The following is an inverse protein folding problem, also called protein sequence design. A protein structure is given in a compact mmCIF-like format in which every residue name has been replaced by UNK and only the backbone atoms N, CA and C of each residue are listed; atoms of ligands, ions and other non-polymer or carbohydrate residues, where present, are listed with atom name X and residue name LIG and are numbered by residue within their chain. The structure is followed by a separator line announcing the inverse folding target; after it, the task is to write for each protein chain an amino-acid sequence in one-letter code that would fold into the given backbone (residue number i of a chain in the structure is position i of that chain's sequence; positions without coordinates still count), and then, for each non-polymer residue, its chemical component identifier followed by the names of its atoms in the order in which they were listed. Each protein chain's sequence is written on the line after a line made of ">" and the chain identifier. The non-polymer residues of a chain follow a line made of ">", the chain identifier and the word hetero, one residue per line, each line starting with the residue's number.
data_IF_718955848417
#
_entry.id   IF_718955848417
#
_cell.length_a   1.000
_cell.length_b   1.000
_cell.length_c   1.000
_cell.angle_alpha   90.00
_cell.angle_beta   90.00
_cell.angle_gamma   90.00
#
_symmetry.space_group_name_H-M   'P 1'
#
loop_
_entity.id
_entity.type
_entity.pdbx_description
1 polymer ?
#
# COMPACT_ATOMS: atom_id res chain seq x y z
N UNK A 1 -14.69 15.69 25.56
CA UNK A 1 -15.05 14.39 25.25
C UNK A 1 -15.54 13.26 24.16
N UNK A 2 -15.05 12.43 23.65
CA UNK A 2 -15.32 11.91 22.32
C UNK A 2 -16.55 10.88 22.75
N UNK A 3 -17.44 11.29 21.61
CA UNK A 3 -19.03 10.53 21.41
C UNK A 3 -18.41 9.39 21.93
N UNK A 4 -18.84 8.29 22.36
CA UNK A 4 -18.52 6.43 21.98
C UNK A 4 -19.38 6.67 21.21
N UNK A 5 -18.87 6.06 19.99
CA UNK A 5 -19.64 5.38 19.46
C UNK A 5 -20.13 3.51 19.44
N UNK A 6 -21.63 3.87 19.42
CA UNK A 6 -22.08 2.26 19.97
C UNK A 6 -22.21 1.23 19.14
N UNK A 7 -21.71 1.45 17.99
CA UNK A 7 -21.65 0.04 16.64
C UNK A 7 -20.20 -0.40 16.81
N UNK A 8 -19.03 0.47 17.36
CA UNK A 8 -17.43 -0.05 17.08
C UNK A 8 -17.58 -0.86 18.51
N UNK A 9 -16.79 -2.15 18.49
CA UNK A 9 -16.83 -3.17 19.29
C UNK A 9 -15.60 -2.93 20.19
N UNK A 10 -13.92 -1.83 19.85
CA UNK A 10 -13.31 -1.10 20.37
C UNK A 10 -13.51 -0.12 19.93
N UNK A 11 -13.24 1.34 20.91
CA UNK A 11 -13.68 2.37 20.49
C UNK A 11 -11.71 2.84 19.77
N UNK A 12 -10.95 2.29 20.13
CA UNK A 12 -9.67 2.55 18.87
C UNK A 12 -10.07 2.56 17.61
N UNK A 13 -10.87 1.64 17.41
CA UNK A 13 -11.05 1.03 15.48
C UNK A 13 -11.31 2.51 14.86
N UNK A 14 -11.82 3.23 15.71
CA UNK A 14 -11.97 4.97 14.86
C UNK A 14 -10.87 5.24 13.81
N UNK A 15 -9.66 5.07 14.28
CA UNK A 15 -8.88 5.43 13.48
C UNK A 15 -8.55 5.12 12.12
N UNK A 16 -9.27 3.84 12.14
CA UNK A 16 -9.59 3.36 10.50
C UNK A 16 -10.26 4.79 9.63
N UNK A 17 -10.80 5.27 9.95
CA UNK A 17 -12.31 6.73 9.34
C UNK A 17 -11.33 7.03 8.62
N UNK A 18 -10.35 8.05 8.85
CA UNK A 18 -9.65 8.82 8.04
C UNK A 18 -8.50 8.44 7.34
N UNK A 19 -8.25 6.92 7.65
CA UNK A 19 -7.30 6.26 6.06
C UNK A 19 -8.31 5.75 4.79
N UNK A 20 -10.03 5.23 5.57
CA UNK A 20 -10.54 5.07 4.47
C UNK A 20 -10.82 6.43 3.71
N UNK A 21 -11.53 7.53 3.90
CA UNK A 21 -12.17 8.63 3.97
C UNK A 21 -11.06 9.29 2.82
N UNK A 22 -9.33 9.43 3.27
CA UNK A 22 -8.87 9.51 2.21
C UNK A 22 -8.50 9.01 1.56
N UNK A 23 -8.24 7.25 1.46
CA UNK A 23 -7.92 6.69 0.09
C UNK A 23 -8.87 6.67 -0.94
N UNK A 24 -10.22 7.28 -0.62
CA UNK A 24 -11.35 7.42 -1.41
C UNK A 24 -11.48 8.80 -2.12
N UNK A 25 -10.90 9.77 -1.62
CA UNK A 25 -10.10 10.92 -2.16
C UNK A 25 -9.54 10.72 -2.95
N UNK A 26 -8.21 9.64 -2.82
CA UNK A 26 -7.31 9.63 -3.82
C UNK A 26 -7.40 8.61 -5.07
N UNK A 27 -8.45 7.66 -4.66
CA UNK A 27 -9.45 7.05 -5.79
C UNK A 27 -9.90 8.21 -6.69
N UNK A 28 -10.71 9.10 -6.32
CA UNK A 28 -11.32 9.95 -7.22
C UNK A 28 -9.82 10.56 -8.24
N UNK A 29 -8.84 11.15 -7.34
CA UNK A 29 -8.02 11.65 -8.16
C UNK A 29 -7.30 11.01 -9.29
N UNK A 30 -7.18 9.53 -8.77
CA UNK A 30 -6.75 8.79 -9.55
C UNK A 30 -7.28 8.10 -11.38
N UNK A 31 -8.80 8.49 -11.20
CA UNK A 31 -10.17 8.07 -11.80
C UNK A 31 -10.04 9.38 -13.02
N UNK A 32 -9.41 11.01 -12.50
CA UNK A 32 -9.35 11.95 -12.82
C UNK A 32 -8.42 11.77 -14.40
N UNK A 33 -7.07 11.36 -13.64
CA UNK A 33 -5.95 11.28 -14.39
C UNK A 33 -6.06 10.32 -15.17
N UNK A 34 -6.38 9.11 -15.31
CA UNK A 34 -6.80 7.59 -15.82
C UNK A 34 -7.87 8.53 -16.93
N UNK A 35 -8.94 9.45 -16.87
CA UNK A 35 -9.59 9.99 -18.00
C UNK A 35 -8.81 11.41 -18.53
N UNK A 36 -7.83 11.86 -18.12
CA UNK A 36 -6.90 12.60 -18.87
C UNK A 36 -5.93 11.60 -19.69
N UNK A 37 -5.44 10.99 -19.47
CA UNK A 37 -4.55 9.98 -20.48
C UNK A 37 -5.46 9.15 -21.60
N UNK A 38 -6.69 8.54 -20.93
CA UNK A 38 -7.52 8.07 -22.09
C UNK A 38 -7.60 9.25 -23.67
N UNK A 39 -8.23 10.29 -23.40
CA UNK A 39 -8.25 11.58 -23.75
C UNK A 39 -6.98 11.64 -24.77
N UNK A 40 -5.73 11.68 -24.07
CA UNK A 40 -4.46 11.86 -24.64
C UNK A 40 -4.07 10.77 -25.68
N UNK A 41 -4.59 9.54 -25.29
CA UNK A 41 -4.45 8.41 -26.62
C UNK A 41 -4.54 8.58 -28.02
N UNK A 42 -5.79 9.63 -27.93
CA UNK A 42 -6.97 9.67 -29.09
C UNK A 42 -6.76 11.34 -29.66
N UNK A 43 -6.17 12.08 -28.71
CA UNK A 43 -5.94 13.65 -28.76
C UNK A 43 -4.50 13.54 -27.82
N UNK A 44 -3.72 13.24 -28.83
CA UNK A 44 -2.30 13.37 -28.42
C UNK A 44 -1.32 14.61 -27.95
N UNK A 45 -1.98 15.81 -28.25
CA UNK A 45 -1.30 16.92 -27.87
C UNK A 45 -2.06 17.56 -26.57
N UNK A 46 -3.16 16.96 -26.35
CA UNK A 46 -4.25 17.50 -24.86
C UNK A 46 -3.70 17.84 -23.69
N UNK A 47 -3.56 19.04 -23.65
CA UNK A 47 -2.59 19.44 -22.12
C UNK A 47 -1.31 19.71 -22.50
N UNK A 48 -0.76 19.24 -23.68
CA UNK A 48 0.81 19.48 -23.38
C UNK A 48 1.10 21.40 -23.47
N UNK A 49 1.88 21.58 -23.51
CA UNK A 49 3.33 20.98 -22.59
C UNK A 49 2.51 21.06 -20.99
N UNK A 50 1.76 21.41 -20.61
CA UNK A 50 1.54 21.34 -19.09
C UNK A 50 1.37 20.52 -18.52
N UNK A 51 0.89 19.20 -18.91
CA UNK A 51 0.52 17.96 -17.96
C UNK A 51 1.09 16.92 -19.23
N UNK A 52 2.05 16.22 -19.15
CA UNK A 52 2.63 15.47 -20.48
C UNK A 52 1.96 14.25 -20.02
N UNK A 53 2.14 13.42 -21.39
CA UNK A 53 1.24 11.92 -20.47
C UNK A 53 2.14 11.07 -19.27
N UNK A 54 3.25 11.24 -20.04
CA UNK A 54 4.49 10.80 -18.47
C UNK A 54 4.04 11.09 -16.85
N UNK A 55 3.83 12.80 -17.12
CA UNK A 55 3.40 13.03 -15.67
C UNK A 55 2.23 12.52 -15.04
N UNK A 56 1.01 12.81 -16.04
CA UNK A 56 -0.41 12.16 -15.98
C UNK A 56 -0.04 10.80 -15.68
N UNK A 57 0.77 9.83 -16.48
CA UNK A 57 0.93 8.29 -15.88
C UNK A 57 1.25 8.11 -14.38
N UNK A 58 2.43 9.37 -13.85
CA UNK A 58 3.44 8.51 -12.65
C UNK A 58 1.58 9.20 -11.25
N UNK A 59 1.15 10.09 -11.86
CA UNK A 59 0.13 10.86 -11.05
C UNK A 59 -0.84 9.67 -10.28
N UNK A 60 -1.28 9.07 -11.81
CA UNK A 60 -2.49 7.94 -11.85
C UNK A 60 -1.84 6.61 -11.29
N UNK A 61 -0.49 6.27 -11.54
CA UNK A 61 -0.25 4.73 -10.96
C UNK A 61 -0.19 4.97 -9.59
N UNK A 62 0.69 6.66 -8.90
CA UNK A 62 0.99 6.67 -7.54
C UNK A 62 0.10 6.84 -6.88
N UNK A 63 -1.26 7.67 -7.50
CA UNK A 63 -2.23 7.92 -6.56
C UNK A 63 -2.73 6.14 -6.15
N UNK A 64 -2.93 5.06 -7.11
CA UNK A 64 -3.32 3.76 -7.19
C UNK A 64 -2.82 3.32 -6.00
N UNK A 65 -1.62 2.76 -6.05
CA UNK A 65 -0.81 2.62 -4.80
C UNK A 65 -1.22 2.93 -3.48
N UNK A 66 -1.02 4.39 -3.69
CA UNK A 66 -1.00 5.22 -2.12
C UNK A 66 -2.67 4.77 -1.23
N UNK A 67 -3.47 4.73 -2.31
CA UNK A 67 -4.58 5.06 -2.00
C UNK A 67 -5.29 3.62 -1.67
N UNK A 68 -4.58 2.54 -2.29
CA UNK A 68 -4.62 1.02 -1.65
C UNK A 68 -4.02 0.94 -0.56
N UNK A 69 -2.56 1.24 -0.35
CA UNK A 69 -2.25 1.37 0.98
C UNK A 69 -2.46 1.69 2.77
N UNK A 70 -3.13 3.31 1.76
CA UNK A 70 -4.37 3.86 3.06
C UNK A 70 -5.32 2.63 3.09
N UNK A 71 -6.05 2.26 2.13
CA UNK A 71 -6.95 1.24 2.60
C UNK A 71 -6.60 0.08 3.46
N UNK A 72 -5.58 -0.87 2.88
CA UNK A 72 -4.91 -1.65 3.76
C UNK A 72 -4.35 -1.14 5.07
N UNK A 73 -3.97 0.25 5.74
CA UNK A 73 -3.61 0.56 6.74
C UNK A 73 -5.14 0.55 7.70
N UNK A 74 -6.11 1.09 7.31
CA UNK A 74 -7.42 1.52 7.37
C UNK A 74 -8.22 0.14 7.76
N UNK A 75 -7.83 -0.91 6.75
CA UNK A 75 -8.39 -2.10 7.15
C UNK A 75 -8.11 -3.10 8.45
N UNK A 76 -6.76 -2.84 8.56
CA UNK A 76 -5.69 -3.45 9.39
C UNK A 76 -6.06 -2.95 11.15
N UNK A 77 -6.55 -1.12 10.91
CA UNK A 77 -6.54 -0.74 12.07
C UNK A 77 -8.12 -0.81 12.36
N UNK A 78 -8.84 -1.40 11.60
CA UNK A 78 -10.16 -2.05 12.33
C UNK A 78 -10.34 -3.05 12.47
N UNK A 79 -9.92 -3.77 11.70
CA UNK A 79 -10.11 -5.31 11.91
C UNK A 79 -8.98 -5.93 13.53
N UNK A 80 -7.80 -5.80 13.42
CA UNK A 80 -6.85 -6.35 14.04
C UNK A 80 -6.71 -5.84 15.75
N UNK A 81 -7.67 -4.23 16.09
CA UNK A 81 -7.94 -4.51 17.50
C UNK A 81 -8.95 -5.43 17.68
N UNK A 82 -9.98 -6.16 17.15
CA UNK A 82 -11.20 -6.88 16.93
C UNK A 82 -10.64 -8.26 16.91
N UNK A 83 -9.72 -9.00 15.94
CA UNK A 83 -9.51 -9.76 16.32
C UNK A 83 -8.23 -10.36 17.16
N UNK A 84 -7.38 -9.39 17.99
CA UNK A 84 -6.86 -9.42 19.23
C UNK A 84 -7.70 -8.95 20.51
N UNK A 85 -8.81 -8.68 20.10
CA UNK A 85 -9.41 -8.69 21.39
C UNK A 85 -9.38 -7.35 22.63
N UNK A 86 -8.96 -6.74 21.52
CA UNK A 86 -8.25 -5.00 22.82
C UNK A 86 -8.62 -4.57 21.86
N UNK A 87 -8.25 -3.60 22.49
CA UNK A 87 -7.79 -1.88 21.67
C UNK A 87 -6.66 -1.92 21.47
N UNK A 88 -6.56 -0.92 20.06
CA UNK A 88 -5.19 -0.60 19.35
C UNK A 88 -3.99 0.08 20.57
N UNK A 89 -2.93 -0.50 20.68
CA UNK A 89 -1.66 -0.34 21.06
C UNK A 89 -1.09 1.37 21.10
N UNK A 90 -1.62 1.75 20.42
CA UNK A 90 -1.50 3.62 20.18
C UNK A 90 -2.21 4.25 18.78
N UNK A 91 -3.54 4.85 19.39
CA UNK A 91 -4.33 5.45 18.50
C UNK A 91 -3.82 6.98 18.32
N UNK A 92 -2.78 7.18 18.38
CA UNK A 92 -1.85 8.78 18.45
C UNK A 92 -1.12 8.28 17.77
N UNK A 93 -0.44 7.32 17.72
CA UNK A 93 0.73 6.66 16.59
C UNK A 93 -0.35 6.81 15.48
N UNK A 94 -1.43 5.88 15.44
CA UNK A 94 -2.07 5.80 14.06
C UNK A 94 -2.62 7.22 13.34
N UNK A 95 -2.69 8.21 14.26
CA UNK A 95 -3.27 9.71 13.91
C UNK A 95 -1.96 10.21 12.94
N UNK A 96 -1.09 10.23 13.65
CA UNK A 96 -0.06 10.92 13.40
C UNK A 96 0.43 10.18 12.02
N UNK A 97 0.80 9.33 12.04
CA UNK A 97 1.34 8.42 10.83
C UNK A 97 0.40 8.84 9.86
N UNK A 98 -0.77 8.69 9.78
CA UNK A 98 -1.65 8.97 8.92
C UNK A 98 -1.36 10.51 8.66
N UNK A 99 -1.04 11.03 8.86
CA UNK A 99 -0.74 12.71 9.03
C UNK A 99 0.75 12.44 8.09
N UNK A 100 1.45 12.47 8.86
CA UNK A 100 3.20 11.73 7.93
C UNK A 100 2.54 11.23 6.28
N UNK A 101 2.16 10.38 6.33
CA UNK A 101 1.97 9.95 5.35
C UNK A 101 1.04 10.49 3.85
N UNK A 102 0.10 11.30 4.78
CA UNK A 102 -1.07 11.81 3.53
C UNK A 102 0.11 12.95 3.28
N UNK A 103 0.82 13.42 3.91
CA UNK A 103 1.53 14.83 3.53
C UNK A 103 3.15 14.69 2.90
N UNK A 104 3.40 13.30 2.81
CA UNK A 104 4.19 12.89 1.89
C UNK A 104 3.96 12.24 0.86
N UNK A 105 2.57 11.72 0.52
CA UNK A 105 1.71 11.64 -0.44
C UNK A 105 1.49 12.81 -1.56
N UNK A 106 1.15 13.74 -0.94
CA UNK A 106 0.38 15.06 -1.41
C UNK A 106 1.71 15.57 -2.13
N UNK A 107 2.49 15.67 -1.21
CA UNK A 107 4.22 16.80 -1.65
C UNK A 107 4.65 16.08 -2.66
N UNK A 108 4.31 14.78 -3.10
CA UNK A 108 5.47 13.74 -4.34
C UNK A 108 4.21 14.00 -5.23
N UNK A 109 2.89 13.76 -5.64
CA UNK A 109 2.07 14.42 -6.51
C UNK A 109 2.41 15.77 -6.90
N UNK A 110 2.45 16.54 -5.92
CA UNK A 110 2.48 17.90 -6.18
C UNK A 110 4.02 18.28 -7.09
N UNK A 111 4.91 17.55 -6.21
CA UNK A 111 6.14 17.16 -7.13
C UNK A 111 5.95 16.87 -8.63
N UNK A 112 5.95 15.79 -8.87
CA UNK A 112 5.02 15.29 -9.99
C UNK A 112 4.61 16.24 -10.94
N UNK A 113 3.86 17.35 -10.55
CA UNK A 113 2.72 18.38 -11.12
C UNK A 113 3.47 19.54 -11.64
N UNK A 114 4.42 20.50 -10.60
CA UNK A 114 5.24 21.61 -10.67
C UNK A 114 6.38 21.72 -10.59
N UNK A 115 7.05 20.22 -10.67
CA UNK A 115 8.93 20.44 -11.44
C UNK A 115 8.75 19.63 -12.48
N UNK A 116 9.40 19.99 -13.42
CA UNK A 116 10.04 19.13 -14.48
C UNK A 116 10.96 17.81 -13.56
N UNK A 117 10.76 16.72 -14.06
CA UNK A 117 10.86 15.36 -13.50
C UNK A 117 11.95 15.16 -13.33
N UNK A 118 12.96 15.47 -13.94
CA UNK A 118 14.50 15.81 -13.76
C UNK A 118 14.77 16.88 -13.33
N UNK A 119 14.22 17.97 -12.86
CA UNK A 119 14.75 18.57 -11.87
C UNK A 119 14.07 18.79 -10.35
N UNK A 120 13.30 17.68 -10.59
CA UNK A 120 12.89 17.47 -8.62
C UNK A 120 13.88 16.38 -8.57
N UNK A 121 14.29 15.43 -9.67
CA UNK A 121 15.39 14.39 -8.98
C UNK A 121 16.54 15.18 -8.80
N UNK A 122 17.19 16.13 -9.21
CA UNK A 122 18.17 16.99 -8.80
C UNK A 122 17.89 18.26 -7.44
N UNK A 123 16.48 18.15 -7.52
CA UNK A 123 15.97 19.08 -6.07
C UNK A 123 16.20 17.95 -4.73
N UNK A 124 15.54 16.50 -4.98
CA UNK A 124 15.48 16.20 -3.85
C UNK A 124 17.00 14.84 -3.71
N UNK A 125 18.42 15.44 -4.67
CA UNK A 125 19.26 14.63 -4.46
C UNK A 125 19.25 13.39 -4.91
N UNK A 126 19.08 12.85 -6.01
CA UNK A 126 18.51 11.85 -6.43
C UNK A 126 20.17 10.95 -6.90
N UNK A 127 20.67 12.14 -7.02
CA UNK A 127 22.19 11.54 -7.64
C UNK A 127 22.87 10.84 -6.46
N UNK A 128 23.00 11.11 -4.93
CA UNK A 128 23.33 10.53 -3.75
C UNK A 128 22.95 8.86 -3.68
N UNK A 129 21.77 8.75 -4.16
CA UNK A 129 21.05 7.44 -4.09
C UNK A 129 19.81 7.31 -4.87
N UNK A 130 20.69 6.48 -6.09
CA UNK A 130 18.95 6.84 -7.53
C UNK A 130 18.40 6.04 -7.36
N UNK A 131 17.64 6.17 -7.04
CA UNK A 131 15.98 5.13 -7.28
C UNK A 131 14.50 6.07 -8.09
N UNK A 132 14.71 6.71 -8.47
CA UNK A 132 13.67 7.51 -9.28
C UNK A 132 13.63 7.24 -10.69
N UNK A 133 12.47 6.94 -11.45
CA UNK A 133 12.36 6.91 -12.89
C UNK A 133 12.14 5.37 -13.13
N UNK A 134 12.03 4.75 -12.23
CA UNK A 134 11.71 2.92 -12.54
C UNK A 134 9.89 3.47 -12.48
N UNK A 135 8.96 2.23 -13.29
CA UNK A 135 7.54 2.44 -12.99
C UNK A 135 7.66 2.14 -11.61
N UNK A 136 6.06 2.59 -11.25
CA UNK A 136 5.29 2.67 -10.26
C UNK A 136 6.44 3.05 -9.01
N UNK A 137 7.69 2.91 -9.25
CA UNK A 137 8.63 3.59 -8.02
C UNK A 137 9.69 5.02 -8.48
N UNK A 138 8.63 6.11 -8.75
CA UNK A 138 8.79 7.53 -9.92
C UNK A 138 9.09 8.30 -8.41
N UNK A 139 8.37 7.57 -7.25
CA UNK A 139 9.04 9.05 -5.99
C UNK A 139 10.35 9.29 -5.61
N UNK A 140 10.92 10.39 -4.91
CA UNK A 140 12.03 10.16 -4.49
C UNK A 140 12.55 9.76 -3.43
N UNK A 141 14.01 9.38 -3.33
CA UNK A 141 14.71 8.46 -2.27
C UNK A 141 14.21 8.54 -1.29
N UNK A 142 13.87 10.30 -1.04
CA UNK A 142 13.72 10.74 0.53
C UNK A 142 12.05 9.93 0.74
N UNK A 143 11.35 10.40 -0.22
CA UNK A 143 9.88 10.03 -0.28
C UNK A 143 9.82 8.08 0.32
N UNK A 144 10.59 7.50 -0.20
CA UNK A 144 10.94 6.03 -0.23
C UNK A 144 10.91 5.67 1.42
N UNK A 145 11.93 6.42 1.69
CA UNK A 145 12.19 6.49 3.18
C UNK A 145 11.44 6.83 3.89
N UNK A 146 10.52 7.54 3.62
CA UNK A 146 9.51 8.32 4.50
C UNK A 146 8.39 6.91 4.38
N UNK A 147 8.18 6.67 3.73
CA UNK A 147 7.26 5.45 3.04
C UNK A 147 7.20 4.38 4.46
N UNK A 148 8.73 4.03 4.29
CA UNK A 148 9.43 2.87 5.35
C UNK A 148 9.34 3.16 6.44
N UNK A 149 9.36 4.60 6.71
CA UNK A 149 9.33 4.87 8.63
C UNK A 149 7.91 4.72 8.50
N UNK A 150 7.14 5.08 8.10
CA UNK A 150 5.54 4.79 8.18
C UNK A 150 4.98 3.65 8.19
N UNK A 151 5.50 2.49 7.29
CA UNK A 151 5.11 1.23 7.58
C UNK A 151 6.31 0.32 8.82
N UNK A 152 7.03 1.24 9.02
CA UNK A 152 7.48 0.50 10.21
C UNK A 152 6.84 1.00 11.64
N UNK A 153 6.28 2.43 11.64
CA UNK A 153 5.39 2.51 12.35
C UNK A 153 3.87 2.12 12.81
N UNK A 154 3.77 1.85 11.56
CA UNK A 154 2.45 1.11 11.55
C UNK A 154 2.13 -0.15 11.83
N UNK A 155 3.32 -1.29 10.95
CA UNK A 155 3.67 -2.41 11.71
C UNK A 155 3.97 -2.62 13.35
N UNK A 156 4.66 -1.80 13.93
CA UNK A 156 5.12 -1.80 15.16
C UNK A 156 3.54 -1.47 15.90
N UNK A 157 2.87 -0.56 15.48
CA UNK A 157 1.68 -0.33 15.81
C UNK A 157 0.48 -1.75 15.86
N UNK A 158 0.26 -1.93 14.70
CA UNK A 158 -0.22 -3.22 15.01
C UNK A 158 0.10 -4.51 15.34
N UNK A 159 1.33 -4.72 15.19
CA UNK A 159 2.37 -5.66 15.52
C UNK A 159 2.07 -5.90 17.68
N UNK A 160 2.30 -4.96 18.05
CA UNK A 160 2.43 -4.79 19.56
C UNK A 160 0.94 -5.06 19.86
N UNK A 161 -0.59 -4.57 19.56
CA UNK A 161 -1.53 -4.70 19.41
C UNK A 161 -2.03 -6.46 19.47
N UNK A 162 -1.19 -7.53 18.48
CA UNK A 162 -1.57 -8.66 18.15
C UNK A 162 -0.78 -9.19 19.42
N UNK A 163 0.85 -9.46 19.65
CA UNK A 163 1.94 -9.62 20.66
C UNK A 163 1.23 -9.74 21.88
N UNK A 164 0.29 -8.78 22.65
CA UNK A 164 -0.24 -8.43 23.39
C UNK A 164 -1.75 -9.07 23.68
N UNK A 165 -1.98 -9.41 22.48
CA UNK A 165 -3.81 -9.84 22.27
C UNK A 165 -3.67 -11.31 21.89
N UNK A 166 -5.22 -11.75 21.47
CA UNK A 166 -5.10 -13.11 21.01
C UNK A 166 -4.53 -12.84 19.68
N UNK A 167 -4.64 -14.29 19.21
CA UNK A 167 -3.61 -14.21 18.13
C UNK A 167 -4.76 -15.36 17.67
N UNK A 168 -5.23 -14.84 16.17
CA UNK A 168 -6.15 -15.72 14.91
C UNK A 168 -5.50 -16.01 13.94
N UNK A 169 -5.85 -17.02 13.04
CA UNK A 169 -5.08 -17.48 11.43
C UNK A 169 -5.25 -15.85 10.40
N UNK A 170 -6.69 -15.30 10.71
CA UNK A 170 -6.77 -13.90 10.23
C UNK A 170 -5.55 -12.97 10.57
N UNK A 171 -5.57 -12.29 11.64
CA UNK A 171 -4.40 -11.61 11.84
C UNK A 171 -3.42 -11.31 11.52
N UNK A 172 -2.68 -13.20 11.86
CA UNK A 172 -1.59 -13.49 11.62
C UNK A 172 -1.14 -13.58 10.02
N UNK A 173 -1.81 -14.02 9.14
CA UNK A 173 -1.71 -13.62 7.65
C UNK A 173 -2.00 -12.88 7.38
N UNK A 174 -2.64 -11.95 7.61
CA UNK A 174 -2.64 -10.17 8.01
C UNK A 174 -1.23 -9.59 8.13
N UNK A 175 -0.86 -10.02 8.92
CA UNK A 175 0.51 -9.54 9.65
C UNK A 175 1.82 -10.40 8.36
N UNK A 176 1.89 -11.07 8.34
CA UNK A 176 2.65 -11.68 7.40
C UNK A 176 2.45 -11.35 6.33
N UNK A 177 1.17 -10.55 5.66
CA UNK A 177 1.22 -10.15 4.12
C UNK A 177 1.69 -8.53 4.44
N UNK A 178 1.70 -7.65 5.96
CA UNK A 178 1.53 -6.46 5.19
C UNK A 178 3.39 -6.14 5.89
N UNK A 179 4.26 -7.30 6.71
CA UNK A 179 5.38 -7.48 7.05
C UNK A 179 6.00 -8.27 5.44
N UNK A 180 5.38 -8.57 4.51
CA UNK A 180 6.36 -8.85 3.73
C UNK A 180 5.77 -7.55 2.49
N UNK A 181 4.71 -7.19 2.60
CA UNK A 181 4.60 -5.91 1.73
C UNK A 181 5.99 -4.60 1.73
N UNK A 182 5.93 -4.88 3.16
CA UNK A 182 7.08 -3.54 3.79
C UNK A 182 8.75 -4.03 3.43
N UNK A 183 9.24 -5.34 3.74
CA UNK A 183 9.94 -6.14 2.88
C UNK A 183 10.51 -6.07 1.44
N UNK A 184 9.46 -6.52 0.83
CA UNK A 184 9.37 -6.67 -0.97
C UNK A 184 9.67 -4.92 -1.42
N UNK A 185 8.81 -3.98 -0.37
CA UNK A 185 9.41 -2.62 -1.00
C UNK A 185 10.63 -2.11 -0.64
N UNK A 186 11.66 -2.99 0.43
CA UNK A 186 13.38 -2.07 -0.13
C UNK A 186 14.02 -3.01 -1.27
N UNK A 187 13.46 -3.65 -2.09
CA UNK A 187 14.05 -3.92 -3.27
C UNK A 187 13.55 -2.82 -4.21
N UNK A 188 13.10 -1.83 -3.64
CA UNK A 188 12.94 -0.17 -4.31
C UNK A 188 13.93 0.66 -4.14
N UNK A 189 14.87 0.27 -3.07
CA UNK A 189 16.43 1.38 -3.43
C UNK A 189 17.68 0.29 -4.15
N UNK A 190 16.88 -0.99 -4.58
CA UNK A 190 18.35 -1.41 -5.12
C UNK A 190 17.93 -1.20 -6.71
N UNK A 191 19.06 -0.53 -6.99
CA UNK A 191 18.67 0.19 -8.41
C UNK A 191 20.17 -0.37 -9.48
N UNK A 192 20.41 -1.16 -10.07
CA UNK A 192 21.55 -2.20 -10.70
C UNK A 192 21.87 -1.41 -11.96
N UNK A 193 22.78 -1.62 -12.31
CA UNK A 193 23.11 -0.39 -13.70
C UNK A 193 22.84 -1.12 -14.61
N UNK A 194 23.01 -2.88 -14.60
CA UNK A 194 22.51 -3.97 -15.07
C UNK A 194 21.12 -3.69 -15.45
N UNK A 195 20.80 -3.41 -17.13
CA UNK A 195 19.01 -2.93 -17.24
C UNK A 195 18.26 -4.76 -16.64
N UNK A 196 18.72 -5.52 -17.18
CA UNK A 196 18.40 -7.08 -16.90
C UNK A 196 18.19 -7.18 -15.42
N UNK A 197 19.38 -6.76 -14.69
CA UNK A 197 19.32 -6.83 -12.95
C UNK A 197 18.12 -5.98 -12.56
N UNK A 198 17.89 -4.71 -13.22
CA UNK A 198 16.80 -4.09 -12.25
C UNK A 198 15.40 -4.37 -12.98
N UNK A 199 15.32 -5.24 -13.65
CA UNK A 199 14.25 -5.53 -14.23
C UNK A 199 13.62 -6.92 -13.11
N UNK A 200 14.84 -7.52 -13.28
CA UNK A 200 14.80 -8.97 -12.16
C UNK A 200 14.55 -8.35 -11.13
N UNK A 201 15.00 -7.48 -10.34
CA UNK A 201 14.53 -7.21 -8.62
C UNK A 201 13.14 -6.61 -8.76
N UNK A 202 13.15 -5.04 -9.66
CA UNK A 202 12.05 -4.27 -10.24
C UNK A 202 10.90 -5.50 -10.02
N UNK A 203 10.61 -6.94 -10.80
CA UNK A 203 9.49 -7.67 -10.27
C UNK A 203 9.38 -8.35 -8.59
N UNK A 204 10.01 -7.85 -7.96
CA UNK A 204 10.16 -8.52 -6.20
C UNK A 204 9.50 -7.30 -5.74
N UNK A 205 9.28 -6.15 -6.13
CA UNK A 205 8.27 -5.30 -5.29
C UNK A 205 6.91 -5.82 -6.42
N UNK A 206 6.98 -5.61 -7.67
CA UNK A 206 5.43 -5.33 -8.31
C UNK A 206 4.62 -6.72 -8.07
N UNK A 207 5.57 -7.85 -8.86
CA UNK A 207 4.55 -9.19 -9.09
C UNK A 207 5.04 -10.18 -7.09
N UNK A 208 5.84 -10.05 -6.52
CA UNK A 208 5.66 -10.09 -5.24
C UNK A 208 5.01 -9.61 -4.07
N UNK A 209 4.10 -8.26 -4.35
CA UNK A 209 3.35 -7.80 -4.00
C UNK A 209 2.03 -8.17 -4.49
N UNK A 210 1.83 -7.98 -5.63
CA UNK A 210 0.24 -8.36 -5.93
C UNK A 210 -0.02 -9.21 -6.33
N UNK A 211 0.61 -10.38 -6.86
CA UNK A 211 0.27 -11.66 -6.97
C UNK A 211 0.88 -12.78 -5.60
N UNK A 212 1.11 -12.33 -4.61
CA UNK A 212 1.88 -12.81 -3.46
C UNK A 212 1.47 -11.80 -2.22
N UNK A 213 2.34 -10.85 -1.49
CA UNK A 213 1.77 -10.68 -0.02
C UNK A 213 0.49 -9.96 0.10
N UNK A 214 0.10 -9.28 -1.55
CA UNK A 214 -0.97 -8.36 -1.09
C UNK A 214 -2.04 -9.65 -0.77
N UNK A 215 -1.89 -10.84 -2.11
CA UNK A 215 -3.49 -11.88 -1.60
C UNK A 215 -3.56 -12.25 -0.27
N UNK A 216 -2.44 -12.24 1.03
CA UNK A 216 -2.71 -12.17 1.99
C UNK A 216 -3.50 -11.03 2.80
N UNK A 217 -3.14 -10.03 2.23
CA UNK A 217 -3.90 -8.82 2.65
C UNK A 217 -5.44 -8.87 2.50
N UNK A 218 -5.77 -8.69 1.00
CA UNK A 218 -6.96 -8.94 0.79
C UNK A 218 -7.32 -10.62 1.33
N UNK A 219 -6.56 -11.57 1.11
CA UNK A 219 -7.78 -13.04 1.86
C UNK A 219 -7.98 -12.97 3.39
N UNK A 220 -6.73 -12.23 4.28
CA UNK A 220 -7.40 -11.80 5.32
C UNK A 220 -8.32 -10.57 5.78
N UNK A 221 -8.72 -9.96 5.15
CA UNK A 221 -10.05 -9.01 5.14
C UNK A 221 -10.99 -9.35 4.29
N UNK A 222 -10.85 -10.28 3.78
CA UNK A 222 -12.35 -11.46 3.41
C UNK A 222 -12.83 -12.37 3.93
N UNK A 223 -11.42 -12.97 4.36
CA UNK A 223 -12.05 -14.28 5.89
C UNK A 223 -13.01 -13.15 7.02
N UNK A 224 -12.27 -11.84 7.23
CA UNK A 224 -12.91 -11.47 8.32
C UNK A 224 -13.84 -10.87 7.88
N UNK A 225 -14.39 -10.36 7.06
CA UNK A 225 -15.83 -9.53 6.47
C UNK A 225 -16.59 -11.17 6.68
N UNK A 226 -16.32 -12.01 6.21
CA UNK A 226 -17.18 -13.54 6.37
C UNK A 226 -17.08 -14.15 7.27
N UNK A 227 -16.14 -13.53 8.18
CA UNK A 227 -16.81 -14.12 9.84
C UNK A 227 -17.63 -13.41 10.47
N UNK A 228 -18.03 -12.10 10.08
CA UNK A 228 -18.85 -10.87 10.61
C UNK A 228 -20.27 -10.69 10.01
N UNK A 229 -20.27 -11.31 8.89
CA UNK A 229 -21.64 -11.35 7.52
C UNK A 229 -22.49 -12.31 7.55
N UNK A 230 -21.75 -13.85 7.61
CA UNK A 230 -22.25 -15.38 7.00
C UNK A 230 -22.83 -15.57 8.18
N UNK A 231 -22.09 -15.67 9.73
CA UNK A 231 -22.43 -16.80 10.33
C UNK A 231 -21.64 -18.30 10.52
N UNK A 232 -21.15 -18.26 9.45
CA UNK A 232 -20.64 -19.41 9.00
C UNK A 232 -19.26 -19.81 9.86
N UNK A 233 -18.89 -20.73 10.69
CA UNK A 233 -17.46 -21.25 11.75
C UNK A 233 -16.64 -20.91 11.63
N UNK A 234 -15.61 -19.88 12.21
CA UNK A 234 -14.57 -19.06 11.92
C UNK A 234 -13.44 -20.10 11.32
N UNK A 235 -13.66 -21.60 12.38
CA UNK A 235 -12.79 -22.57 12.13
C UNK A 235 -12.49 -23.15 10.21
N UNK A 236 -14.15 -22.79 9.83
CA UNK A 236 -13.98 -23.62 8.35
C UNK A 236 -13.68 -22.31 7.52
N UNK A 237 -13.71 -20.85 7.73
CA UNK A 237 -13.47 -20.08 7.05
C UNK A 237 -11.55 -19.68 7.05
N UNK A 238 -11.10 -20.48 8.16
CA UNK A 238 -9.49 -20.16 8.79
C UNK A 238 -9.21 -21.17 7.77
N UNK A 239 -9.90 -22.37 7.72
CA UNK A 239 -8.80 -23.62 6.71
C UNK A 239 -8.82 -22.83 5.55
N UNK A 240 -10.03 -22.56 4.97
CA UNK A 240 -10.46 -22.04 3.31
C UNK A 240 -8.76 -21.25 2.87
N UNK A 241 -8.68 -19.98 4.09
CA UNK A 241 -7.77 -18.50 3.80
C UNK A 241 -6.62 -19.50 3.84
N UNK A 242 -6.05 -20.43 4.45
CA UNK A 242 -4.75 -20.79 4.26
C UNK A 242 -4.77 -22.02 3.11
N UNK A 243 -5.58 -22.50 2.35
CA UNK A 243 -5.63 -23.22 1.62
C UNK A 243 -5.49 -22.19 0.20
N UNK A 244 -6.27 -20.90 0.11
CA UNK A 244 -5.95 -19.77 -0.63
C UNK A 244 -4.46 -19.66 -0.19
N UNK A 245 -4.18 -19.49 0.73
CA UNK A 245 -2.56 -18.48 0.81
C UNK A 245 -1.71 -19.47 -0.15
N UNK A 246 -1.93 -20.68 0.14
CA UNK A 246 -0.78 -21.76 -0.22
C UNK A 246 -0.99 -21.90 -1.71
N UNK A 247 -1.72 -21.73 -2.24
CA UNK A 247 -2.03 -22.04 -3.54
C UNK A 247 -1.46 -20.75 -3.95
N UNK A 248 -1.48 -19.37 -3.67
CA UNK A 248 -0.88 -18.57 -4.03
C UNK A 248 0.19 -18.30 -4.27
N UNK A 249 1.13 -18.78 -3.18
CA UNK A 249 2.23 -18.86 -2.93
C UNK A 249 3.21 -19.42 -3.56
N UNK A 250 2.60 -20.77 -3.66
CA UNK A 250 2.87 -22.09 -4.21
C UNK A 250 2.60 -21.80 -6.02
N UNK A 251 2.00 -20.67 -6.37
CA UNK A 251 2.47 -20.45 -7.90
C UNK A 251 2.65 -19.26 -8.36
N UNK A 252 2.64 -18.31 -6.97
CA UNK A 252 3.02 -16.75 -7.74
C UNK A 252 4.26 -16.55 -7.30
N UNK A 253 5.12 -17.28 -6.19
CA UNK A 253 6.75 -17.24 -6.35
C UNK A 253 7.72 -17.48 -7.35
N UNK A 254 7.11 -18.80 -7.85
CA UNK A 254 8.02 -18.94 -9.16
C UNK A 254 7.13 -18.57 -10.39
N UNK A 255 5.63 -18.09 -10.37
CA UNK A 255 5.67 -17.63 -11.33
C UNK A 255 6.00 -16.32 -11.42
N UNK A 256 6.40 -15.30 -10.79
CA UNK A 256 6.97 -13.98 -11.13
C UNK A 256 7.74 -14.78 -12.80
N UNK A 257 8.61 -15.99 -12.71
CA UNK A 257 9.03 -15.98 -13.87
C UNK A 257 8.37 -15.32 -15.59
N UNK A 258 6.92 -15.30 -15.46
CA UNK A 258 6.57 -14.94 -16.59
C UNK A 258 6.55 -13.55 -17.09
N UNK A 259 7.67 -12.91 -16.05
CA UNK A 259 8.07 -11.53 -16.21
C UNK A 259 9.53 -11.59 -16.77
N UNK A 260 10.10 -12.78 -17.23
CA UNK A 260 11.71 -12.77 -17.14
C UNK A 260 11.87 -13.65 -18.66
N UNK A 261 10.69 -13.44 -19.45
CA UNK A 261 10.55 -13.98 -20.94
C UNK A 261 11.29 -13.10 -21.65
N UNK A 262 11.34 -11.59 -21.32
CA UNK A 262 11.99 -10.59 -22.34
C UNK A 262 12.45 -9.23 -21.42
#
# INVERSE_FOLDING_TARGET
>A
MSIMNPHLKFQSQAVAKPYFVFALMLFVGQILFGLIMGLQYVVGDFLFPLLPFNVARMVHTNLLIVWLLFGFMGAAYYLIPEEADRELHSPKLAILLFWVFAAAGVLTILGYLFVPYAGLAAMTGNDLLPTMGREFLEQPTITKIGIVVVALGFLYNIGMTLLKGRKTAISMVMMTGLIGLAVFFLFSFYNPENLARDKYYWWFVVHLWVEGVWELIMGSMLAFVLIKITGVDREVIEKWLYVIMAMALITGIIGTGHHFFW
#
